data_IF_168588787829
#
_entry.id   IF_168588787829
#
_cell.length_a   1.000
_cell.length_b   1.000
_cell.length_c   1.000
_cell.angle_alpha   90.00
_cell.angle_beta   90.00
_cell.angle_gamma   90.00
#
_symmetry.space_group_name_H-M   'P 1'
#
loop_
_entity.id
_entity.type
_entity.pdbx_description
1 polymer ?
#
# COMPACT_ATOMS: atom_id res chain seq x y z
N UNK A 1 12.26 21.27 15.14
CA UNK A 1 10.74 22.57 14.69
C UNK A 1 11.21 22.43 13.58
N UNK A 2 10.56 21.69 12.60
CA UNK A 2 10.43 22.36 10.89
C UNK A 2 9.63 23.48 10.42
N UNK A 3 10.20 24.35 10.19
CA UNK A 3 9.64 25.31 9.44
C UNK A 3 8.44 25.11 8.64
N UNK A 4 7.39 26.80 8.77
CA UNK A 4 6.08 26.22 7.61
C UNK A 4 6.54 25.93 6.29
N UNK A 5 7.24 26.73 6.03
CA UNK A 5 8.02 26.55 4.59
C UNK A 5 8.27 25.36 4.02
N UNK A 6 9.29 25.00 4.59
CA UNK A 6 9.76 23.36 5.11
C UNK A 6 8.78 21.69 4.74
N UNK A 7 7.80 22.12 5.86
CA UNK A 7 6.86 21.42 5.68
C UNK A 7 5.86 21.40 4.26
N UNK A 8 5.32 22.35 3.61
CA UNK A 8 4.76 23.19 2.20
C UNK A 8 5.76 22.29 1.38
N UNK A 9 6.96 22.17 1.14
CA UNK A 9 8.22 21.71 0.35
C UNK A 9 8.06 20.21 0.22
N UNK A 10 7.66 19.77 1.64
CA UNK A 10 7.69 18.02 1.66
C UNK A 10 6.64 17.59 1.46
N UNK A 11 5.24 18.37 1.53
CA UNK A 11 4.10 18.18 1.25
C UNK A 11 4.03 17.72 -0.46
N UNK A 12 4.87 18.98 -0.83
CA UNK A 12 4.61 19.45 -2.95
C UNK A 12 5.57 18.40 -3.21
N UNK A 13 6.50 17.61 -2.91
CA UNK A 13 7.26 17.12 -3.02
C UNK A 13 6.71 15.21 -2.95
N UNK A 14 5.81 15.14 -1.47
CA UNK A 14 5.80 13.79 -1.55
C UNK A 14 3.96 13.86 -2.38
N UNK A 15 3.26 14.89 -2.53
CA UNK A 15 2.35 14.56 -3.55
C UNK A 15 2.14 14.56 -5.16
N UNK A 16 3.86 14.79 -5.44
CA UNK A 16 4.05 14.84 -6.67
C UNK A 16 5.13 13.32 -6.93
N UNK A 17 5.27 12.96 -6.01
CA UNK A 17 6.39 11.48 -6.00
C UNK A 17 5.74 10.25 -6.48
N UNK A 18 6.75 10.20 -7.64
CA UNK A 18 6.00 9.38 -8.52
C UNK A 18 7.20 8.21 -8.52
N UNK A 19 8.23 8.27 -7.53
CA UNK A 19 9.55 7.59 -7.19
C UNK A 19 9.31 6.53 -6.21
N UNK A 20 10.92 6.45 -5.50
CA UNK A 20 11.20 5.89 -4.18
C UNK A 20 10.34 5.90 -3.14
N UNK A 21 9.11 6.89 -2.89
CA UNK A 21 8.51 6.79 -1.81
C UNK A 21 9.15 7.61 -1.03
N UNK A 22 10.10 8.05 -0.96
CA UNK A 22 11.21 8.70 0.17
C UNK A 22 10.77 10.10 0.40
N UNK A 23 9.77 10.77 -0.03
CA UNK A 23 9.36 12.12 -0.20
C UNK A 23 7.72 11.69 0.54
N UNK A 24 7.42 10.65 0.17
CA UNK A 24 6.12 10.74 1.47
C UNK A 24 6.21 9.55 2.41
N UNK A 25 7.48 9.17 2.69
CA UNK A 25 8.19 8.91 4.28
C UNK A 25 8.38 10.09 4.83
N UNK A 26 9.51 10.88 4.13
CA UNK A 26 9.84 11.87 4.89
C UNK A 26 8.47 12.98 5.45
N UNK A 27 7.31 12.98 4.39
CA UNK A 27 6.21 13.76 4.91
C UNK A 27 5.42 12.89 6.23
N UNK A 28 5.28 11.61 6.02
CA UNK A 28 4.57 10.76 7.13
C UNK A 28 5.23 10.69 8.79
N UNK A 29 6.53 10.90 8.05
CA UNK A 29 7.39 11.27 9.33
C UNK A 29 7.69 13.18 10.05
N UNK A 30 7.20 13.84 9.52
CA UNK A 30 7.21 15.24 9.44
C UNK A 30 5.75 15.84 10.08
N UNK A 31 5.00 14.58 9.76
CA UNK A 31 3.41 14.63 10.61
C UNK A 31 3.23 13.62 11.65
N UNK A 32 4.20 13.34 12.62
CA UNK A 32 4.85 12.98 13.80
C UNK A 32 4.48 13.83 14.90
N UNK A 33 3.44 13.89 15.79
CA UNK A 33 2.96 14.49 16.74
C UNK A 33 2.12 15.76 16.38
N UNK A 34 1.59 15.57 14.85
CA UNK A 34 1.10 16.83 14.55
C UNK A 34 -0.80 16.71 14.59
N UNK A 35 -1.40 17.70 15.00
CA UNK A 35 -2.81 17.69 14.88
C UNK A 35 -3.13 17.62 13.21
N UNK A 36 -4.07 16.76 12.93
CA UNK A 36 -4.85 17.00 11.90
C UNK A 36 -6.64 16.90 12.34
N UNK A 37 -7.23 17.38 10.93
CA UNK A 37 -8.61 17.56 11.34
C UNK A 37 -9.48 16.93 10.26
N UNK A 38 -10.59 16.34 9.89
CA UNK A 38 -11.33 15.38 9.53
C UNK A 38 -12.58 15.28 9.96
N UNK A 39 -13.51 14.59 9.18
CA UNK A 39 -15.06 14.57 9.39
C UNK A 39 -15.29 13.39 10.29
N UNK A 40 -15.58 13.68 11.00
CA UNK A 40 -16.28 13.28 12.54
C UNK A 40 -17.72 13.27 13.07
N UNK A 41 -18.88 12.93 13.02
CA UNK A 41 -19.47 13.00 14.17
C UNK A 41 -19.82 12.09 15.30
N UNK A 42 -19.50 12.53 16.31
CA UNK A 42 -19.88 11.51 17.51
C UNK A 42 -21.23 11.11 17.83
N UNK A 43 -21.53 10.39 17.97
CA UNK A 43 -23.01 9.39 18.47
C UNK A 43 -22.93 8.61 19.82
N UNK A 44 -24.06 9.10 20.55
CA UNK A 44 -24.15 8.00 21.38
C UNK A 44 -24.23 6.81 21.26
N UNK A 45 -24.03 5.82 21.31
CA UNK A 45 -24.69 4.44 21.17
C UNK A 45 -24.64 3.67 22.21
N UNK A 46 -25.74 2.89 23.15
CA UNK A 46 -25.40 2.11 24.34
C UNK A 46 -24.64 2.85 25.38
N UNK A 47 -24.97 4.35 25.37
CA UNK A 47 -24.37 5.05 26.43
C UNK A 47 -22.61 4.89 26.14
N UNK A 48 -22.25 5.03 25.10
CA UNK A 48 -20.82 5.06 24.72
C UNK A 48 -20.89 5.94 23.45
N UNK A 49 -20.22 7.45 23.68
CA UNK A 49 -19.52 7.91 22.76
C UNK A 49 -18.87 7.26 21.39
N UNK A 50 -19.46 7.34 20.43
CA UNK A 50 -18.76 6.83 19.44
C UNK A 50 -18.55 7.77 18.32
N UNK A 51 -17.29 7.59 17.48
CA UNK A 51 -16.93 8.77 16.68
C UNK A 51 -17.53 8.18 15.10
N UNK A 52 -18.17 8.39 14.36
CA UNK A 52 -18.65 7.82 13.00
C UNK A 52 -18.16 9.05 12.30
N UNK A 53 -16.99 8.57 11.15
CA UNK A 53 -15.74 9.44 10.08
C UNK A 53 -17.13 8.65 8.81
N UNK A 54 -17.48 9.80 8.00
CA UNK A 54 -17.93 9.55 6.54
C UNK A 54 -16.69 9.25 5.87
N UNK A 55 -17.02 7.99 5.21
CA UNK A 55 -16.06 7.57 4.20
C UNK A 55 -16.54 7.87 3.03
N UNK A 56 -15.16 8.65 1.91
CA UNK A 56 -15.87 9.14 0.86
C UNK A 56 -15.95 8.16 -0.01
N UNK A 57 -16.71 7.64 -0.86
CA UNK A 57 -16.84 6.45 -2.19
C UNK A 57 -15.67 7.10 -3.40
N UNK A 58 -14.60 6.30 -4.13
CA UNK A 58 -14.06 6.82 -5.15
C UNK A 58 -14.86 5.75 -6.54
N UNK A 59 -14.11 6.15 -7.35
CA UNK A 59 -15.09 5.91 -8.79
C UNK A 59 -14.94 4.32 -9.00
N UNK A 60 -13.72 4.03 -8.22
CA UNK A 60 -13.05 2.25 -8.14
C UNK A 60 -13.88 1.60 -7.00
N UNK A 61 -15.14 2.02 -6.38
CA UNK A 61 -16.09 1.76 -5.17
C UNK A 61 -14.81 1.86 -4.33
N UNK A 62 -13.87 2.20 -4.19
CA UNK A 62 -13.15 2.26 -3.08
C UNK A 62 -13.66 3.65 -1.98
N UNK A 63 -12.77 2.97 -0.65
CA UNK A 63 -13.67 3.89 0.07
C UNK A 63 -12.12 5.04 0.79
N UNK A 64 -12.39 6.27 0.82
CA UNK A 64 -11.51 7.02 1.50
C UNK A 64 -11.55 7.45 2.44
N UNK A 65 -11.05 7.70 3.36
CA UNK A 65 -10.78 8.60 4.40
C UNK A 65 -10.41 9.82 4.26
N UNK A 66 -10.86 11.29 4.21
CA UNK A 66 -10.25 12.67 4.14
C UNK A 66 -9.77 13.11 5.40
N UNK A 67 -8.50 13.45 5.37
CA UNK A 67 -7.91 14.13 6.57
C UNK A 67 -7.18 15.60 6.62
N UNK A 68 -7.07 16.55 7.34
CA UNK A 68 -6.60 18.31 6.22
C UNK A 68 -5.61 18.79 7.34
N UNK A 69 -4.52 19.34 6.69
CA UNK A 69 -3.43 19.78 7.92
C UNK A 69 -3.63 21.22 8.30
N UNK A 70 -5.05 21.56 8.28
CA UNK A 70 -4.99 23.07 8.68
C UNK A 70 -6.73 23.05 8.75
N UNK A 71 -6.94 23.15 9.73
CA UNK A 71 -9.05 23.63 10.65
C UNK A 71 -9.47 24.83 9.64
N UNK A 72 -8.37 25.48 8.56
CA UNK A 72 -9.12 26.68 8.15
C UNK A 72 -9.19 26.16 6.33
N UNK A 73 -9.08 24.48 5.82
CA UNK A 73 -9.08 24.40 5.12
C UNK A 73 -10.48 24.74 4.28
N UNK A 74 -10.96 24.70 3.08
CA UNK A 74 -12.09 25.20 2.62
C UNK A 74 -12.99 23.69 2.54
N UNK A 75 -12.37 22.98 2.15
CA UNK A 75 -13.33 21.48 2.41
C UNK A 75 -13.41 21.29 3.86
N UNK A 76 -12.68 21.64 4.63
CA UNK A 76 -13.79 21.57 5.64
C UNK A 76 -14.96 21.65 6.50
N UNK A 77 -15.68 20.83 6.69
CA UNK A 77 -16.97 21.44 7.32
C UNK A 77 -17.00 21.94 8.40
N UNK A 78 -18.00 22.48 9.34
CA UNK A 78 -18.20 23.33 10.17
C UNK A 78 -18.23 22.58 11.55
N UNK A 79 -18.53 21.32 11.27
CA UNK A 79 -17.91 20.00 12.75
C UNK A 79 -17.16 19.37 12.00
N UNK A 80 -16.39 18.93 12.60
CA UNK A 80 -14.67 18.52 12.47
C UNK A 80 -14.48 17.60 13.75
N UNK A 81 -13.70 17.09 13.74
CA UNK A 81 -12.70 16.35 15.24
C UNK A 81 -10.98 16.57 14.69
N UNK A 82 -10.37 17.11 15.78
CA UNK A 82 -8.73 17.11 15.48
C UNK A 82 -8.39 16.35 16.21
N UNK A 83 -7.68 15.74 15.67
CA UNK A 83 -6.59 14.37 16.33
C UNK A 83 -5.16 14.03 16.16
N UNK A 84 -4.21 13.55 16.43
CA UNK A 84 -3.14 13.52 16.36
C UNK A 84 -2.94 12.55 15.22
N UNK A 85 -1.72 12.96 14.18
CA UNK A 85 -1.82 11.74 13.18
C UNK A 85 -1.50 10.24 13.45
N UNK A 86 -0.66 10.03 14.75
CA UNK A 86 -0.37 8.41 14.63
C UNK A 86 -2.32 8.13 15.31
N UNK A 87 -3.03 9.00 16.45
CA UNK A 87 -4.12 8.24 16.58
C UNK A 87 -5.24 8.14 15.30
N UNK A 88 -4.88 8.92 14.78
CA UNK A 88 -5.97 8.97 13.22
C UNK A 88 -5.41 7.86 12.51
N UNK A 89 -3.72 8.04 12.03
CA UNK A 89 -3.47 5.94 11.83
C UNK A 89 -3.98 5.03 12.32
N UNK A 90 -3.92 5.48 13.63
CA UNK A 90 -4.77 4.09 14.20
C UNK A 90 -6.12 3.77 14.62
N UNK A 91 -7.13 4.87 14.31
CA UNK A 91 -8.16 4.45 14.44
C UNK A 91 -8.50 4.20 12.32
N UNK A 92 -7.83 4.45 11.72
CA UNK A 92 -8.05 4.34 10.37
C UNK A 92 -7.54 2.87 10.09
N UNK A 93 -6.60 2.64 10.83
CA UNK A 93 -6.40 0.83 10.69
C UNK A 93 -7.22 -0.04 11.32
N UNK A 94 -7.68 0.11 12.76
CA UNK A 94 -8.32 -0.38 13.54
C UNK A 94 -10.12 -0.82 13.77
N UNK A 95 -10.06 0.92 13.21
CA UNK A 95 -12.01 0.57 13.10
C UNK A 95 -12.47 1.53 12.17
N UNK A 96 -11.91 2.73 11.38
CA UNK A 96 -12.88 2.60 10.55
C UNK A 96 -12.34 2.06 8.82
N UNK A 97 -11.13 1.76 9.01
CA UNK A 97 -10.80 0.51 7.99
C UNK A 97 -11.26 1.04 6.49
N UNK A 98 -10.74 2.38 6.59
CA UNK A 98 -10.65 2.90 4.88
C UNK A 98 -9.82 2.51 3.73
N UNK A 99 -10.06 1.97 2.31
CA UNK A 99 -9.22 1.49 1.68
C UNK A 99 -7.98 2.40 1.22
N UNK A 100 -8.05 3.67 1.67
CA UNK A 100 -7.16 4.89 1.40
C UNK A 100 -7.25 5.97 2.82
N UNK A 101 -6.65 6.46 3.20
CA UNK A 101 -6.11 7.46 4.16
C UNK A 101 -5.43 8.92 2.79
N UNK A 102 -6.52 9.79 2.69
CA UNK A 102 -5.45 10.62 1.83
C UNK A 102 -5.49 11.91 2.74
N UNK A 103 -4.39 12.44 2.42
CA UNK A 103 -4.55 13.74 3.50
C UNK A 103 -4.23 14.79 2.45
N UNK A 104 -4.80 15.78 2.90
CA UNK A 104 -5.04 17.32 2.34
C UNK A 104 -4.15 18.79 2.97
N UNK A 105 -3.67 19.03 1.99
CA UNK A 105 -3.31 20.57 2.48
C UNK A 105 -3.62 21.90 1.99
N UNK A 106 -3.54 22.52 2.87
CA UNK A 106 -4.24 24.27 1.99
C UNK A 106 -4.40 24.52 0.94
N UNK A 107 -3.27 23.85 0.08
CA UNK A 107 -2.96 24.13 -1.56
C UNK A 107 -4.07 22.79 -2.74
N UNK A 108 -4.88 22.17 -1.28
CA UNK A 108 -5.65 21.47 -2.15
C UNK A 108 -4.64 20.31 -3.02
N UNK A 109 -3.01 20.22 -2.63
CA UNK A 109 -2.50 18.79 -2.83
C UNK A 109 -3.05 17.38 -1.78
N UNK A 110 -2.90 16.63 -2.47
CA UNK A 110 -3.18 15.53 -1.49
C UNK A 110 -2.15 14.33 -2.04
N UNK A 111 -2.23 13.63 -0.62
CA UNK A 111 -0.93 12.75 -0.44
C UNK A 111 -2.35 11.22 0.11
N UNK A 112 -2.24 10.66 -0.63
CA UNK A 112 -3.02 9.48 -0.21
C UNK A 112 -1.89 8.14 0.08
N UNK A 113 -2.48 7.15 1.01
CA UNK A 113 -2.25 6.05 1.48
C UNK A 113 -3.04 5.08 1.60
N UNK A 114 -2.78 4.08 0.67
CA UNK A 114 -2.97 2.62 0.94
C UNK A 114 -3.18 2.18 2.12
N UNK A 115 -4.15 1.62 2.61
CA UNK A 115 -4.88 0.39 3.49
C UNK A 115 -3.40 -0.22 4.31
N UNK A 116 -2.71 -1.16 3.26
CA UNK A 116 -1.49 -1.88 3.69
C UNK A 116 -0.33 -1.30 4.34
N UNK A 117 0.17 -0.04 4.41
CA UNK A 117 0.79 0.77 4.60
C UNK A 117 0.77 1.21 5.70
N UNK A 118 -0.70 1.19 6.33
CA UNK A 118 -0.91 1.69 7.37
C UNK A 118 -0.13 0.83 8.99
N UNK A 119 0.04 -0.10 9.07
CA UNK A 119 1.06 -1.18 10.20
C UNK A 119 2.19 -0.67 9.92
N UNK A 120 2.98 -0.13 8.49
CA UNK A 120 4.82 0.02 8.10
C UNK A 120 4.61 1.24 8.80
N UNK A 121 4.05 2.44 8.39
CA UNK A 121 3.72 3.58 8.99
C UNK A 121 3.49 3.68 10.43
N UNK A 122 3.00 2.95 11.32
CA UNK A 122 2.34 3.40 12.58
C UNK A 122 4.11 2.51 13.19
N UNK A 123 4.54 1.59 13.06
CA UNK A 123 5.91 1.17 13.40
C UNK A 123 6.88 1.92 13.58
N UNK A 124 7.15 2.65 11.94
CA UNK A 124 7.90 3.44 12.34
C UNK A 124 7.81 4.55 12.65
N UNK A 125 6.86 5.29 13.17
CA UNK A 125 6.23 6.19 14.02
C UNK A 125 6.86 5.86 15.48
N UNK A 126 6.25 4.51 15.90
CA UNK A 126 6.97 3.64 17.27
C UNK A 126 8.17 3.70 17.56
N UNK A 127 8.74 4.07 16.80
CA UNK A 127 10.57 4.23 17.00
C UNK A 127 10.69 5.34 17.53
N UNK A 128 12.43 5.48 18.48
CA UNK A 128 12.21 6.77 18.86
C UNK A 128 13.54 7.40 17.50
N UNK A 129 13.07 8.96 17.43
CA UNK A 129 13.65 9.29 15.87
C UNK A 129 14.99 9.06 15.93
N UNK A 130 15.87 9.45 17.53
CA UNK A 130 16.97 9.13 16.66
C UNK A 130 17.45 7.21 16.04
N UNK A 131 16.70 6.39 16.21
CA UNK A 131 16.69 5.39 16.35
C UNK A 131 15.83 4.71 14.59
N UNK A 132 15.29 5.84 14.44
CA UNK A 132 14.49 5.59 13.06
C UNK A 132 15.47 5.77 12.04
N UNK A 133 15.75 4.02 11.64
CA UNK A 133 17.07 4.18 10.29
C UNK A 133 15.90 4.97 9.14
N UNK A 134 17.40 5.06 8.44
CA UNK A 134 16.79 5.75 7.11
C UNK A 134 16.21 5.13 5.79
N UNK A 135 15.61 3.67 6.67
CA UNK A 135 15.14 2.55 5.48
C UNK A 135 13.98 3.06 5.26
N UNK A 136 13.75 3.21 3.92
CA UNK A 136 12.68 3.42 3.37
C UNK A 136 11.35 2.78 3.81
N UNK A 137 10.27 3.04 4.77
CA UNK A 137 9.09 2.41 4.83
C UNK A 137 8.61 1.97 3.73
N UNK A 138 8.37 0.64 3.70
CA UNK A 138 7.82 -0.50 2.34
C UNK A 138 6.63 0.23 1.68
N UNK A 139 7.04 0.77 0.70
CA UNK A 139 6.08 1.94 0.11
C UNK A 139 6.08 0.77 -1.15
N UNK A 140 4.84 0.80 -1.74
CA UNK A 140 4.24 0.08 -2.81
C UNK A 140 5.44 -0.11 -4.39
N UNK A 141 5.77 1.52 -4.17
CA UNK A 141 6.51 1.87 -5.59
C UNK A 141 7.46 0.94 -5.58
N UNK A 142 8.57 0.57 -4.80
CA UNK A 142 9.59 -0.08 -5.12
C UNK A 142 10.32 -1.30 -5.62
N UNK A 143 8.74 -2.36 -5.81
CA UNK A 143 8.32 -3.54 -6.14
C UNK A 143 8.08 -3.31 -7.65
N UNK A 144 6.82 -2.12 -7.66
CA UNK A 144 6.27 -2.03 -9.23
C UNK A 144 7.73 -1.35 -10.21
N UNK A 145 8.49 -0.40 -10.02
CA UNK A 145 9.94 -0.03 -10.03
C UNK A 145 10.57 -1.35 -10.52
N UNK A 146 11.20 -2.24 -9.71
CA UNK A 146 11.80 -3.30 -9.60
C UNK A 146 11.67 -4.09 -10.45
N UNK A 147 10.07 -4.48 -10.73
CA UNK A 147 9.83 -5.59 -11.66
C UNK A 147 9.94 -4.30 -13.42
N UNK A 148 9.62 -3.17 -13.34
CA UNK A 148 9.91 -2.29 -14.53
C UNK A 148 11.63 -2.41 -14.80
N UNK A 149 12.31 -2.08 -13.87
CA UNK A 149 13.80 -2.07 -14.59
C UNK A 149 14.15 -3.23 -14.32
N UNK A 150 13.66 -4.48 -13.93
CA UNK A 150 14.12 -6.09 -14.27
C UNK A 150 13.96 -6.28 -15.56
N UNK A 151 12.12 -5.78 -16.46
CA UNK A 151 12.36 -5.93 -17.33
C UNK A 151 12.91 -5.50 -18.47
N UNK A 152 13.57 -4.53 -18.24
CA UNK A 152 14.08 -3.54 -19.14
C UNK A 152 15.54 -4.00 -19.33
N UNK A 153 15.95 -4.98 -18.33
CA UNK A 153 17.51 -5.28 -17.90
C UNK A 153 17.76 -6.81 -18.37
N UNK A 154 18.83 -6.43 -18.79
CA UNK A 154 19.30 -8.00 -19.59
C UNK A 154 20.80 -8.86 -18.38
N UNK A 155 20.74 -8.17 -17.63
CA UNK A 155 21.69 -8.89 -16.23
C UNK A 155 20.60 -9.22 -15.69
N UNK A 156 21.09 -10.42 -14.72
CA UNK A 156 20.93 -11.49 -13.41
C UNK A 156 20.51 -10.81 -12.12
N UNK A 157 21.12 -9.55 -12.32
CA UNK A 157 21.42 -8.54 -11.06
C UNK A 157 19.96 -8.51 -9.89
N UNK A 158 19.26 -8.01 -10.73
CA UNK A 158 17.70 -8.26 -10.62
C UNK A 158 17.12 -8.88 -9.49
N UNK A 159 17.69 -10.01 -9.16
CA UNK A 159 16.62 -11.13 -8.63
C UNK A 159 16.50 -10.90 -7.22
N UNK A 160 17.48 -10.54 -6.82
CA UNK A 160 18.01 -10.13 -4.83
C UNK A 160 17.26 -8.61 -5.01
N UNK A 161 16.97 -7.99 -5.43
CA UNK A 161 16.13 -6.65 -5.08
C UNK A 161 14.62 -7.34 -5.23
N UNK A 162 14.36 -7.99 -6.14
CA UNK A 162 13.05 -8.47 -6.82
C UNK A 162 12.62 -9.31 -5.27
N UNK A 163 13.46 -10.63 -4.95
CA UNK A 163 12.99 -10.97 -3.86
C UNK A 163 12.99 -10.46 -2.63
N UNK A 164 13.75 -9.66 -2.13
CA UNK A 164 14.06 -8.73 -1.08
C UNK A 164 12.44 -7.65 -0.81
N UNK A 165 12.34 -7.70 -2.00
CA UNK A 165 10.71 -6.48 -2.04
C UNK A 165 9.50 -7.66 -2.02
N UNK A 166 9.92 -8.66 -2.29
CA UNK A 166 8.89 -9.36 -2.34
C UNK A 166 8.26 -10.55 -1.01
N UNK A 167 9.52 -10.20 -0.30
CA UNK A 167 9.45 -11.53 1.17
C UNK A 167 8.47 -10.31 2.02
N UNK A 168 7.54 -10.95 2.80
CA UNK A 168 6.30 -10.71 3.58
C UNK A 168 5.36 -10.03 2.95
N UNK A 169 5.23 -9.74 1.48
CA UNK A 169 4.14 -8.92 0.90
C UNK A 169 2.87 -10.25 0.51
N UNK A 170 1.71 -9.65 0.25
CA UNK A 170 0.61 -10.28 0.24
C UNK A 170 0.27 -9.98 -1.55
N UNK A 171 0.52 -11.14 -2.56
CA UNK A 171 0.58 -10.87 -3.91
C UNK A 171 -1.28 -11.37 -4.33
N UNK A 172 -1.19 -11.02 -5.22
CA UNK A 172 -2.48 -11.67 -6.12
C UNK A 172 -2.70 -12.81 -7.07
N UNK A 173 -2.89 -13.80 -6.50
CA UNK A 173 -3.36 -15.35 -7.70
C UNK A 173 -4.59 -14.60 -8.25
N UNK A 174 -4.40 -15.16 -9.82
CA UNK A 174 -5.28 -14.98 -10.91
C UNK A 174 -5.94 -16.33 -10.82
N UNK A 175 -7.27 -16.58 -9.99
CA UNK A 175 -8.46 -17.32 -9.94
C UNK A 175 -9.00 -18.14 -11.17
N UNK A 176 -9.09 -19.40 -11.55
CA UNK A 176 -10.26 -19.39 -12.48
C UNK A 176 -11.44 -18.80 -12.23
N UNK A 177 -11.83 -18.49 -12.87
CA UNK A 177 -14.01 -18.18 -13.05
C UNK A 177 -14.21 -19.41 -12.63
N UNK A 178 -15.61 -19.19 -11.58
CA UNK A 178 -16.12 -20.54 -11.08
C UNK A 178 -15.26 -21.39 -10.00
N UNK A 179 -14.09 -20.64 -9.60
CA UNK A 179 -13.75 -21.60 -8.43
C UNK A 179 -14.26 -21.22 -6.82
N UNK A 180 -14.98 -22.55 -6.81
CA UNK A 180 -15.56 -22.53 -5.25
C UNK A 180 -14.50 -22.97 -4.29
N UNK A 181 -15.03 -21.92 -3.05
CA UNK A 181 -14.31 -22.02 -1.60
C UNK A 181 -13.65 -22.72 -1.11
N UNK A 182 -13.60 -23.92 -1.41
CA UNK A 182 -12.73 -25.29 -1.11
C UNK A 182 -11.44 -25.37 -1.61
N UNK A 183 -11.24 -25.04 -2.95
CA UNK A 183 -9.97 -25.10 -3.51
C UNK A 183 -10.09 -24.17 -4.75
N UNK A 184 -9.24 -23.22 -4.26
CA UNK A 184 -9.22 -22.03 -5.82
C UNK A 184 -8.14 -22.46 -6.75
N UNK A 185 -8.73 -22.92 -7.95
CA UNK A 185 -8.07 -23.42 -9.27
C UNK A 185 -7.05 -22.02 -9.66
N UNK A 186 -5.95 -21.96 -9.63
CA UNK A 186 -4.99 -20.94 -9.85
C UNK A 186 -4.84 -21.27 -11.42
N UNK A 187 -4.96 -20.03 -11.91
CA UNK A 187 -4.68 -19.71 -13.39
C UNK A 187 -3.16 -20.16 -13.80
N UNK A 188 -2.40 -20.52 -14.06
CA UNK A 188 -0.93 -20.78 -14.52
C UNK A 188 -0.79 -19.94 -16.27
N UNK A 189 0.50 -19.64 -16.52
CA UNK A 189 0.98 -18.99 -17.43
C UNK A 189 1.98 -19.87 -18.60
N UNK A 190 2.09 -19.85 -19.39
CA UNK A 190 3.27 -20.04 -20.12
C UNK A 190 3.91 -18.92 -20.49
N UNK A 191 5.58 -19.11 -20.18
CA UNK A 191 6.67 -18.12 -20.33
C UNK A 191 7.88 -19.01 -20.33
N UNK A 192 8.73 -18.27 -20.85
CA UNK A 192 10.69 -19.05 -21.42
C UNK A 192 10.65 -19.87 -22.34
N UNK A 193 9.36 -20.25 -22.65
CA UNK A 193 9.21 -21.86 -23.23
C UNK A 193 8.67 -23.06 -22.21
N UNK A 194 8.45 -22.63 -21.26
CA UNK A 194 7.63 -23.58 -19.96
C UNK A 194 6.28 -23.05 -20.05
N UNK A 195 5.49 -24.25 -19.83
CA UNK A 195 4.28 -23.64 -19.25
C UNK A 195 4.75 -24.34 -17.46
N UNK A 196 3.18 -23.85 -17.00
CA UNK A 196 2.98 -24.13 -15.59
C UNK A 196 3.31 -22.75 -14.48
N UNK A 197 3.70 -21.73 -14.56
CA UNK A 197 4.29 -20.53 -14.01
C UNK A 197 2.90 -19.89 -13.40
N UNK A 198 3.16 -19.89 -11.98
CA UNK A 198 2.22 -19.58 -11.28
C UNK A 198 1.95 -17.81 -11.71
N UNK A 199 0.67 -17.51 -11.88
CA UNK A 199 0.51 -16.36 -12.08
C UNK A 199 0.45 -15.59 -11.20
N UNK A 200 0.65 -14.51 -10.71
CA UNK A 200 0.44 -13.41 -9.43
C UNK A 200 0.59 -11.64 -10.46
N UNK A 201 -0.26 -11.47 -9.22
CA UNK A 201 -0.19 -9.75 -9.64
C UNK A 201 0.40 -9.09 -8.14
N UNK A 202 0.76 -7.76 -8.71
CA UNK A 202 1.14 -6.68 -7.19
C UNK A 202 -0.19 -5.85 -6.53
N UNK A 203 -1.15 -5.71 -8.05
CA UNK A 203 -2.32 -5.13 -7.38
C UNK A 203 -3.68 -5.87 -7.69
N UNK A 204 -4.80 -5.61 -6.92
CA UNK A 204 -5.92 -6.19 -7.72
C UNK A 204 -6.89 -5.23 -8.63
N UNK A 205 -6.32 -4.64 -9.65
CA UNK A 205 -6.47 -3.59 -10.37
C UNK A 205 -7.35 -3.58 -12.08
N UNK A 206 -6.99 -5.02 -12.02
CA UNK A 206 -7.08 -5.64 -13.52
C UNK A 206 -8.48 -5.78 -13.63
N UNK A 207 -9.29 -5.15 -14.58
CA UNK A 207 -10.38 -5.50 -14.87
C UNK A 207 -10.91 -7.20 -15.61
N UNK A 208 -11.90 -7.66 -15.14
CA UNK A 208 -12.45 -9.33 -15.70
C UNK A 208 -11.68 -10.49 -14.52
N UNK A 209 -10.62 -10.13 -13.56
CA UNK A 209 -9.61 -11.00 -13.22
C UNK A 209 -10.65 -11.16 -11.54
N UNK A 210 -10.41 -12.44 -11.60
CA UNK A 210 -10.66 -12.98 -10.29
C UNK A 210 -8.88 -13.38 -9.12
N UNK A 211 -9.14 -12.68 -8.06
CA UNK A 211 -7.99 -12.37 -7.65
C UNK A 211 -7.96 -13.86 -6.03
N UNK A 212 -7.02 -14.30 -5.78
CA UNK A 212 -7.15 -14.81 -4.26
C UNK A 212 -5.81 -14.22 -3.57
N UNK A 213 -5.65 -13.94 -2.74
CA UNK A 213 -4.67 -13.05 -2.04
C UNK A 213 -3.81 -14.02 -1.49
N UNK A 214 -2.57 -14.48 -1.25
CA UNK A 214 -1.31 -14.95 -0.90
C UNK A 214 -0.44 -14.91 -0.62
N UNK A 215 0.09 -14.30 0.73
CA UNK A 215 1.45 -14.10 1.17
C UNK A 215 2.95 -14.85 0.28
N UNK A 216 3.92 -14.00 -0.18
CA UNK A 216 5.33 -14.35 -0.52
C UNK A 216 5.56 -15.69 -0.34
N UNK A 217 5.65 -16.05 1.18
CA UNK A 217 6.25 -17.12 1.88
C UNK A 217 5.16 -18.30 1.85
N UNK A 218 4.20 -17.86 1.65
CA UNK A 218 2.97 -19.10 1.47
C UNK A 218 3.22 -19.93 -0.06
N UNK A 219 3.51 -18.57 -1.15
CA UNK A 219 3.78 -19.07 -2.65
C UNK A 219 4.88 -19.59 -2.52
N UNK A 220 5.68 -19.01 -2.03
CA UNK A 220 7.14 -20.16 -2.16
C UNK A 220 7.25 -21.44 -1.54
N UNK A 221 6.06 -21.65 -0.45
CA UNK A 221 6.17 -23.27 -0.20
C UNK A 221 5.15 -23.68 -1.04
N UNK A 222 4.24 -23.29 -1.37
CA UNK A 222 3.13 -23.99 -2.32
C UNK A 222 3.98 -24.46 -3.65
N UNK A 223 4.91 -23.67 -3.79
CA UNK A 223 6.04 -24.05 -5.26
C UNK A 223 7.03 -24.75 -4.92
N UNK A 224 7.45 -24.86 -3.68
CA UNK A 224 8.82 -25.76 -3.26
C UNK A 224 7.64 -27.42 -2.91
N UNK A 225 6.68 -27.19 -2.60
CA UNK A 225 5.57 -28.86 -2.48
C UNK A 225 4.67 -29.49 -3.25
N UNK A 226 4.84 -28.44 -4.94
CA UNK A 226 4.55 -29.18 -6.30
C UNK A 226 5.64 -28.66 -6.88
N UNK A 227 6.91 -30.24 -7.43
CA UNK A 227 7.45 -29.97 -8.32
C UNK A 227 7.43 -29.85 -10.03
N UNK A 228 6.02 -29.71 -9.98
CA UNK A 228 5.22 -29.67 -10.91
C UNK A 228 5.64 -27.95 -11.36
N UNK A 229 5.12 -27.38 -10.67
CA UNK A 229 5.67 -25.85 -10.59
C UNK A 229 6.65 -25.68 -10.97
N UNK A 230 6.89 -24.53 -12.22
CA UNK A 230 8.43 -24.25 -12.31
C UNK A 230 8.37 -22.62 -11.78
N UNK A 231 8.07 -22.31 -10.88
CA UNK A 231 7.74 -21.00 -10.22
C UNK A 231 7.09 -20.19 -10.32
N UNK A 232 7.17 -18.79 -10.54
CA UNK A 232 6.16 -17.77 -9.95
C UNK A 232 6.49 -16.90 -11.25
N UNK A 233 5.39 -16.19 -11.80
CA UNK A 233 5.31 -15.01 -12.19
C UNK A 233 4.84 -13.96 -11.82
N UNK A 234 5.68 -12.69 -11.70
CA UNK A 234 5.00 -11.58 -10.75
C UNK A 234 4.82 -10.18 -11.75
N UNK A 235 3.58 -9.45 -12.22
CA UNK A 235 2.99 -8.42 -13.01
C UNK A 235 2.71 -7.70 -11.98
N UNK A 236 3.27 -6.49 -12.76
CA UNK A 236 2.89 -5.38 -12.55
C UNK A 236 1.44 -4.40 -12.96
N UNK A 237 1.83 -3.28 -12.40
CA UNK A 237 0.35 -2.37 -13.19
C UNK A 237 0.91 -1.79 -13.89
N UNK A 238 2.20 -1.72 -14.88
CA UNK A 238 2.42 -1.36 -15.94
C UNK A 238 2.32 -2.60 -17.05
N UNK A 239 1.94 -3.97 -16.17
CA UNK A 239 2.21 -4.79 -17.27
C UNK A 239 3.42 -5.40 -17.65
N UNK A 240 4.47 -4.92 -16.84
CA UNK A 240 5.71 -5.21 -16.97
C UNK A 240 5.61 -6.97 -15.96
N UNK A 241 6.28 -7.48 -16.20
CA UNK A 241 6.41 -9.06 -15.21
C UNK A 241 7.69 -9.57 -15.50
N UNK A 242 8.21 -10.22 -13.82
CA UNK A 242 9.53 -10.72 -13.59
C UNK A 242 9.40 -12.34 -13.81
N UNK A 243 10.25 -13.10 -14.17
CA UNK A 243 9.90 -15.14 -13.54
C UNK A 243 10.95 -15.58 -12.67
N UNK A 244 10.50 -15.37 -11.36
CA UNK A 244 11.33 -16.21 -10.53
C UNK A 244 11.34 -17.75 -10.67
N UNK A 245 12.41 -18.09 -10.79
CA UNK A 245 12.37 -20.06 -10.83
C UNK A 245 12.44 -20.72 -9.53
N UNK A 246 12.40 -21.95 -9.76
CA UNK A 246 12.27 -22.70 -8.28
C UNK A 246 14.05 -22.29 -7.55
N UNK A 247 15.35 -22.15 -8.93
CA UNK A 247 16.57 -21.76 -8.13
C UNK A 247 16.60 -20.63 -7.69
N UNK A 248 15.54 -19.41 -7.70
CA UNK A 248 15.83 -18.35 -7.16
C UNK A 248 14.55 -17.92 -6.09
N UNK A 249 14.08 -18.57 -5.31
CA UNK A 249 13.25 -19.11 -4.15
C UNK A 249 13.10 -19.79 -3.24
#
# INVERSE_FOLDING_TARGET
MIDKDQRARIFSSAAQDTGDGRARLELFRALDGVTLYYVATEREIDGNRVLSTRLRKLDDDSSAMVVYTSRRHPDLPDRFVASQWSNILKAAYETVRPDWLVVANMRNETVAIPRVQFPVILADLSTPEADRTPNPLVVADDLERVISDAAEMTSDGWYGSAITHLRGRELYLHLKDGANAGQPDIVTSSAAGRAGWVLTYTTRNRPGISYGGITWDALVNMIKSNPDIPGVRVVNEADDWILLGRDVI
#
